data_IF_416738339513
#
_entry.id   IF_416738339513
#
_cell.length_a   1.000
_cell.length_b   1.000
_cell.length_c   1.000
_cell.angle_alpha   90.00
_cell.angle_beta   90.00
_cell.angle_gamma   90.00
#
_symmetry.space_group_name_H-M   'P 1'
#
loop_
_entity.id
_entity.type
_entity.pdbx_description
1 polymer ?
#
# COMPACT_ATOMS: atom_id res chain seq x y z
N UNK A 1 -16.34 31.11 -12.52
CA UNK A 1 -16.89 30.27 -11.88
C UNK A 1 -17.16 28.90 -11.60
N UNK A 2 -16.95 28.01 -10.86
CA UNK A 2 -17.59 26.65 -11.41
C UNK A 2 -19.37 26.64 -10.87
N UNK A 3 -19.79 27.06 -12.07
CA UNK A 3 -20.94 27.04 -12.43
C UNK A 3 -22.77 26.06 -10.79
N UNK A 4 -21.86 25.29 -10.03
CA UNK A 4 -22.49 24.10 -9.51
C UNK A 4 -22.33 24.78 -8.14
N UNK A 5 -21.25 25.53 -7.75
CA UNK A 5 -21.06 26.02 -6.24
C UNK A 5 -22.11 25.95 -5.00
N UNK A 6 -23.28 26.97 -5.96
CA UNK A 6 -24.68 27.31 -5.52
C UNK A 6 -25.53 25.93 -4.73
N UNK A 7 -25.28 25.00 -5.43
CA UNK A 7 -26.29 23.65 -4.69
C UNK A 7 -25.81 22.91 -3.49
N UNK A 8 -24.15 23.62 -3.29
CA UNK A 8 -23.82 22.68 -1.60
C UNK A 8 -24.52 23.69 -0.43
N UNK A 9 -24.87 25.19 -0.91
CA UNK A 9 -25.13 25.72 -0.08
C UNK A 9 -27.06 25.73 0.79
N UNK A 10 -27.22 24.68 -1.00
CA UNK A 10 -29.02 23.86 -0.59
C UNK A 10 -29.21 22.77 0.14
N UNK A 11 -28.11 22.09 0.89
CA UNK A 11 -27.93 21.15 1.28
C UNK A 11 -27.79 21.03 3.05
N UNK A 12 -28.36 21.78 3.27
CA UNK A 12 -28.04 22.29 4.59
C UNK A 12 -26.52 21.23 5.63
N UNK A 13 -25.97 21.13 5.15
CA UNK A 13 -24.39 21.10 5.92
C UNK A 13 -24.04 21.86 6.99
N UNK A 14 -23.20 21.36 7.68
CA UNK A 14 -22.37 21.61 9.40
C UNK A 14 -21.17 22.62 8.01
N UNK A 15 -21.11 23.65 8.50
CA UNK A 15 -20.16 25.04 8.23
C UNK A 15 -18.82 23.72 7.75
N UNK A 16 -18.37 23.35 8.60
CA UNK A 16 -17.11 22.62 8.47
C UNK A 16 -16.88 21.44 7.17
N UNK A 17 -18.32 20.85 7.43
CA UNK A 17 -18.42 19.76 6.46
C UNK A 17 -18.79 20.28 4.41
N UNK A 18 -19.40 21.94 4.60
CA UNK A 18 -19.75 22.40 3.56
C UNK A 18 -18.35 23.09 2.99
N UNK A 19 -17.54 23.42 3.90
CA UNK A 19 -16.07 23.98 3.43
C UNK A 19 -15.13 23.15 2.73
N UNK A 20 -14.89 21.71 3.35
CA UNK A 20 -14.45 20.81 2.74
C UNK A 20 -15.18 20.54 1.81
N UNK A 21 -16.20 20.48 1.69
CA UNK A 21 -16.66 19.79 0.24
C UNK A 21 -16.65 20.95 -0.84
N UNK A 22 -16.47 22.32 -0.79
CA UNK A 22 -16.22 23.27 -1.80
C UNK A 22 -14.47 22.62 -1.96
N UNK A 23 -13.85 22.82 -1.59
CA UNK A 23 -12.40 22.16 -1.76
C UNK A 23 -12.50 21.12 -2.46
N UNK A 24 -13.44 20.01 -1.98
CA UNK A 24 -13.37 18.63 -2.77
C UNK A 24 -13.50 18.77 -4.42
N UNK A 25 -14.76 20.09 -4.63
CA UNK A 25 -15.57 20.21 -5.64
C UNK A 25 -15.09 21.56 -6.88
N UNK A 26 -13.95 21.68 -5.92
CA UNK A 26 -12.96 22.80 -6.76
C UNK A 26 -11.99 21.73 -7.44
N UNK A 27 -11.55 20.76 -6.80
CA UNK A 27 -10.21 19.75 -7.09
C UNK A 27 -11.10 18.67 -8.27
N UNK A 28 -12.12 18.29 -7.73
CA UNK A 28 -12.99 17.33 -8.99
C UNK A 28 -12.99 18.04 -9.73
N UNK A 29 -13.65 19.38 -9.83
CA UNK A 29 -14.18 19.67 -11.30
C UNK A 29 -12.28 20.13 -12.34
N UNK A 30 -11.36 20.43 -11.85
CA UNK A 30 -9.93 20.60 -12.18
C UNK A 30 -9.63 19.57 -12.83
N UNK A 31 -10.02 18.37 -12.11
CA UNK A 31 -9.10 16.82 -12.58
C UNK A 31 -10.55 15.96 -13.33
N UNK A 32 -11.86 16.36 -13.26
CA UNK A 32 -12.72 15.80 -14.31
C UNK A 32 -13.14 16.57 -15.73
N UNK A 33 -12.44 17.51 -16.00
CA UNK A 33 -12.49 18.35 -17.78
C UNK A 33 -12.48 17.24 -18.43
N UNK A 34 -13.12 17.45 -19.37
CA UNK A 34 -12.84 16.87 -20.80
C UNK A 34 -11.31 16.55 -21.35
N UNK A 35 -11.34 15.58 -21.41
CA UNK A 35 -9.30 15.06 -21.93
C UNK A 35 -8.55 14.98 -20.93
N UNK A 36 -9.27 14.93 -19.72
CA UNK A 36 -8.11 14.70 -18.60
C UNK A 36 -8.26 12.49 -18.29
N UNK A 37 -8.76 12.20 -18.73
CA UNK A 37 -8.93 10.68 -18.49
C UNK A 37 -9.91 10.30 -17.78
N UNK A 38 -10.42 10.96 -16.71
CA UNK A 38 -11.82 10.89 -16.07
C UNK A 38 -13.07 11.79 -16.03
N UNK A 39 -12.80 11.71 -16.99
CA UNK A 39 -14.49 12.66 -17.95
C UNK A 39 -15.69 11.96 -17.44
N UNK A 40 -16.45 13.02 -16.73
CA UNK A 40 -18.19 12.32 -16.00
C UNK A 40 -18.89 12.40 -17.40
N UNK A 41 -18.65 13.40 -17.97
CA UNK A 41 -19.68 13.38 -19.53
C UNK A 41 -21.27 13.75 -19.13
N UNK A 42 -22.28 13.30 -19.38
CA UNK A 42 -23.70 13.77 -18.67
C UNK A 42 -23.81 14.01 -17.17
N UNK A 43 -23.02 13.15 -16.27
CA UNK A 43 -23.05 12.93 -14.64
C UNK A 43 -22.37 14.38 -13.94
N UNK A 44 -21.74 15.01 -14.08
CA UNK A 44 -21.32 15.99 -14.35
C UNK A 44 -22.05 17.02 -13.06
N UNK A 45 -23.44 16.89 -13.79
CA UNK A 45 -24.69 17.70 -12.54
C UNK A 45 -24.88 16.96 -10.83
N UNK A 46 -24.43 15.63 -10.78
CA UNK A 46 -24.14 15.01 -9.64
C UNK A 46 -23.27 15.41 -8.62
N UNK A 47 -21.65 16.15 -9.55
CA UNK A 47 -20.70 16.26 -8.96
C UNK A 47 -20.67 16.92 -7.46
N UNK A 48 -21.89 18.05 -7.28
CA UNK A 48 -21.42 18.74 -5.96
C UNK A 48 -22.04 17.76 -4.56
N UNK A 49 -23.15 17.15 -5.04
CA UNK A 49 -23.75 16.15 -4.14
C UNK A 49 -22.66 14.71 -3.60
N UNK A 50 -21.92 14.63 -4.85
CA UNK A 50 -20.73 13.46 -4.60
C UNK A 50 -19.51 13.93 -3.67
N UNK A 51 -19.49 15.39 -3.99
CA UNK A 51 -18.58 16.28 -3.02
C UNK A 51 -18.73 16.05 -1.72
N UNK A 52 -19.90 16.66 -1.32
CA UNK A 52 -20.52 17.04 -0.09
C UNK A 52 -20.58 15.45 0.83
N UNK A 53 -20.93 14.34 -0.28
CA UNK A 53 -21.18 13.09 0.54
C UNK A 53 -19.50 12.34 0.90
N UNK A 54 -18.63 12.41 0.32
CA UNK A 54 -17.31 12.48 0.13
C UNK A 54 -16.67 12.93 1.88
N UNK A 55 -17.10 14.35 1.63
CA UNK A 55 -16.86 15.56 2.50
C UNK A 55 -17.48 14.90 3.68
N UNK A 56 -18.89 14.51 4.28
CA UNK A 56 -19.33 13.94 5.56
C UNK A 56 -18.59 12.44 6.02
N UNK A 57 -18.23 11.70 4.52
CA UNK A 57 -17.34 10.64 5.20
C UNK A 57 -15.98 10.91 5.98
N UNK A 58 -15.22 11.79 5.46
CA UNK A 58 -14.09 12.29 6.10
C UNK A 58 -14.22 12.66 7.07
N UNK A 59 -14.67 13.69 7.49
CA UNK A 59 -15.36 13.67 8.63
C UNK A 59 -15.77 12.87 9.67
N UNK A 60 -16.31 11.82 9.20
CA UNK A 60 -17.56 11.02 10.19
C UNK A 60 -18.42 11.55 11.05
N UNK A 61 -18.63 12.74 9.95
CA UNK A 61 -19.93 13.12 10.73
C UNK A 61 -21.29 12.43 10.60
N UNK A 62 -21.73 11.50 8.70
CA UNK A 62 -22.52 10.48 8.73
C UNK A 62 -23.75 11.37 8.49
N UNK A 63 -24.19 12.84 8.49
CA UNK A 63 -24.84 13.92 8.07
C UNK A 63 -25.44 14.01 6.41
N UNK A 64 -24.46 13.64 5.56
CA UNK A 64 -25.37 12.76 4.55
C UNK A 64 -24.91 11.51 3.88
N UNK A 65 -26.32 10.69 3.51
CA UNK A 65 -26.26 9.83 3.46
C UNK A 65 -25.99 9.09 1.86
N UNK A 66 -25.52 8.21 1.19
CA UNK A 66 -25.27 7.79 0.15
C UNK A 66 -26.77 7.60 -0.36
N UNK A 67 -27.76 7.71 -0.18
CA UNK A 67 -29.17 7.69 -0.44
C UNK A 67 -29.38 9.26 -1.00
N UNK A 68 -28.91 9.76 0.07
CA UNK A 68 -29.62 11.50 0.05
C UNK A 68 -28.90 11.93 -0.90
N UNK A 69 -27.48 12.04 -0.87
CA UNK A 69 -26.51 11.98 -2.02
C UNK A 69 -27.02 11.61 -3.86
N UNK A 70 -27.56 10.50 -3.80
CA UNK A 70 -27.87 9.86 -4.86
C UNK A 70 -29.33 11.02 -5.43
N UNK A 71 -30.14 10.84 -4.84
CA UNK A 71 -31.23 11.72 -4.53
C UNK A 71 -30.57 13.36 -5.15
N UNK A 72 -30.12 13.74 -4.33
CA UNK A 72 -29.55 15.23 -4.34
C UNK A 72 -28.42 15.60 -5.62
N UNK A 73 -28.04 14.18 -6.22
CA UNK A 73 -27.76 14.80 -7.31
C UNK A 73 -28.42 14.61 -8.49
N UNK A 74 -29.78 14.02 -8.19
CA UNK A 74 -30.66 13.90 -9.58
C UNK A 74 -30.34 12.62 -10.71
N UNK A 75 -28.92 11.79 -10.12
CA UNK A 75 -28.69 10.68 -11.20
C UNK A 75 -29.56 9.50 -10.73
N UNK A 76 -29.43 8.45 -11.74
CA UNK A 76 -30.08 7.24 -11.74
C UNK A 76 -29.00 6.70 -10.87
N UNK A 77 -29.09 5.62 -9.53
CA UNK A 77 -28.51 5.05 -8.82
C UNK A 77 -27.23 4.16 -9.62
N UNK A 78 -27.16 3.58 -10.81
CA UNK A 78 -26.06 3.23 -11.53
C UNK A 78 -25.34 4.22 -11.99
N UNK A 79 -25.58 5.75 -12.34
CA UNK A 79 -24.79 6.62 -12.90
C UNK A 79 -24.47 7.02 -12.05
N UNK A 80 -25.03 7.10 -10.78
CA UNK A 80 -24.38 7.64 -9.63
C UNK A 80 -23.35 7.05 -8.84
N UNK A 81 -23.24 5.56 -8.79
CA UNK A 81 -22.19 5.22 -8.67
C UNK A 81 -21.14 5.29 -9.60
N UNK A 82 -21.25 5.12 -10.73
CA UNK A 82 -19.95 5.31 -11.61
C UNK A 82 -19.21 6.67 -11.35
N UNK A 83 -20.34 7.67 -11.16
CA UNK A 83 -19.70 9.09 -10.67
C UNK A 83 -19.11 9.02 -9.81
N UNK A 84 -19.43 8.13 -8.38
CA UNK A 84 -18.83 8.35 -7.36
C UNK A 84 -17.14 7.59 -7.64
N UNK A 85 -16.92 6.48 -8.19
CA UNK A 85 -16.09 5.87 -8.26
C UNK A 85 -15.26 6.42 -9.01
N UNK A 86 -15.61 7.81 -9.91
CA UNK A 86 -14.95 8.35 -10.92
C UNK A 86 -14.11 9.27 -9.72
N UNK A 87 -15.44 10.18 -9.28
CA UNK A 87 -14.61 11.28 -8.79
C UNK A 87 -14.07 10.58 -7.13
N UNK A 88 -14.41 9.56 -6.49
CA UNK A 88 -13.70 9.13 -5.88
C UNK A 88 -11.79 8.77 -6.31
N UNK A 89 -11.99 8.56 -7.16
CA UNK A 89 -10.20 8.07 -8.37
C UNK A 89 -9.77 9.46 -8.26
N UNK A 90 -10.41 10.06 -8.48
CA UNK A 90 -9.71 11.93 -8.96
C UNK A 90 -9.49 12.57 -7.53
N UNK A 91 -10.56 12.43 -6.73
CA UNK A 91 -10.43 13.03 -5.19
C UNK A 91 -9.62 12.92 -4.68
N UNK A 92 -9.37 11.11 -4.24
CA UNK A 92 -8.92 9.55 -3.50
C UNK A 92 -8.16 9.77 -4.55
N UNK A 93 -7.79 10.38 -5.70
CA UNK A 93 -6.76 10.18 -6.72
C UNK A 93 -5.06 10.53 -6.18
N UNK A 94 -5.54 11.43 -5.51
CA UNK A 94 -4.09 12.26 -4.56
C UNK A 94 -3.78 11.73 -3.42
N UNK A 95 -4.63 10.69 -3.02
CA UNK A 95 -4.71 10.06 -1.70
C UNK A 95 -4.82 8.06 -2.19
N UNK A 96 -5.00 7.99 -3.32
CA UNK A 96 -4.39 6.58 -3.66
C UNK A 96 -3.09 7.13 -3.53
N UNK A 97 -2.37 6.80 -2.43
CA UNK A 97 -1.89 5.85 -1.75
C UNK A 97 -1.55 4.50 -2.51
N UNK A 98 -0.76 4.55 -3.19
CA UNK A 98 0.25 4.08 -3.57
C UNK A 98 0.45 3.01 -2.65
N UNK A 99 -0.54 1.81 -2.42
CA UNK A 99 -0.78 1.10 -1.13
C UNK A 99 0.34 1.58 -0.18
N UNK A 100 0.24 2.81 0.73
CA UNK A 100 2.20 3.61 1.00
C UNK A 100 3.07 2.09 1.36
N UNK A 101 3.44 1.52 0.53
CA UNK A 101 3.55 0.01 1.36
C UNK A 101 4.16 0.29 2.36
N UNK A 102 3.25 -0.67 3.38
CA UNK A 102 3.35 0.06 5.07
C UNK A 102 5.14 0.06 5.01
N UNK A 103 5.93 0.62 6.17
CA UNK A 103 7.02 0.20 6.39
C UNK A 103 7.17 -0.56 7.43
N UNK A 104 7.86 -1.52 6.98
CA UNK A 104 7.90 -2.79 8.61
C UNK A 104 8.03 -2.05 9.92
N UNK A 105 8.72 -0.83 10.08
CA UNK A 105 8.27 -0.30 11.61
C UNK A 105 6.48 0.01 11.70
N UNK A 106 6.07 0.20 11.00
CA UNK A 106 4.54 0.54 10.81
C UNK A 106 3.40 -1.08 11.09
N UNK A 107 4.47 -2.52 10.27
CA UNK A 107 3.70 -3.61 10.31
C UNK A 107 3.81 -3.70 11.84
N UNK A 108 5.53 -3.74 12.30
CA UNK A 108 6.09 -4.20 13.22
C UNK A 108 5.06 -3.35 14.30
N UNK A 109 4.74 -1.99 14.54
CA UNK A 109 3.79 -1.44 15.27
C UNK A 109 2.21 -2.07 15.48
N UNK A 110 2.20 -2.20 14.23
CA UNK A 110 0.39 -3.14 14.24
C UNK A 110 0.26 -4.36 14.83
N UNK A 111 1.36 -5.30 15.06
CA UNK A 111 1.40 -6.03 15.69
C UNK A 111 1.99 -6.43 17.00
N UNK A 112 2.50 -5.74 17.45
CA UNK A 112 2.96 -4.76 18.57
C UNK A 112 4.37 -6.12 18.95
N UNK A 113 4.84 -5.51 17.85
CA UNK A 113 6.56 -6.62 17.60
C UNK A 113 7.91 -5.49 17.84
N UNK A 114 8.68 -6.01 18.45
CA UNK A 114 9.98 -5.04 18.92
C UNK A 114 10.67 -5.13 17.46
N UNK A 115 10.38 -3.97 16.36
CA UNK A 115 10.81 -4.20 14.96
C UNK A 115 12.37 -4.06 15.15
N UNK A 116 13.46 -3.24 15.93
CA UNK A 116 14.42 -3.20 16.20
C UNK A 116 15.21 -4.17 15.73
N UNK A 117 14.95 -5.33 16.57
CA UNK A 117 15.99 -6.53 16.59
C UNK A 117 15.59 -7.38 15.26
N UNK A 118 14.39 -7.19 14.74
CA UNK A 118 13.80 -7.74 13.50
C UNK A 118 14.28 -7.06 12.24
N UNK A 119 14.54 -5.82 12.04
CA UNK A 119 15.03 -5.15 10.94
C UNK A 119 16.44 -5.93 10.12
N UNK A 120 17.16 -6.16 10.81
CA UNK A 120 18.64 -6.47 9.75
C UNK A 120 17.69 -7.81 9.45
N UNK A 121 17.30 -8.55 9.72
CA UNK A 121 16.55 -9.69 9.06
C UNK A 121 16.07 -9.87 7.99
N UNK A 122 14.96 -8.63 8.24
CA UNK A 122 13.83 -8.07 7.48
C UNK A 122 14.60 -7.65 5.81
N UNK A 123 15.82 -6.43 6.48
CA UNK A 123 16.49 -6.19 4.85
C UNK A 123 17.43 -7.71 4.43
N UNK A 124 17.59 -8.86 4.98
CA UNK A 124 18.76 -9.77 4.80
C UNK A 124 17.57 -9.98 3.46
N UNK A 125 16.60 -10.74 4.12
CA UNK A 125 15.67 -11.54 2.97
C UNK A 125 15.13 -10.78 2.19
N UNK A 126 14.99 -9.68 2.66
CA UNK A 126 14.14 -8.64 1.07
C UNK A 126 15.38 -8.59 0.13
N UNK A 127 17.23 -8.77 0.70
CA UNK A 127 17.93 -8.92 -0.75
C UNK A 127 18.16 -9.81 -1.19
N UNK A 128 17.68 -11.15 -0.38
CA UNK A 128 18.20 -12.86 -0.86
C UNK A 128 16.81 -13.17 -1.94
N UNK A 129 15.77 -12.40 -1.52
CA UNK A 129 14.33 -12.20 -2.42
C UNK A 129 14.31 -11.44 -3.48
N UNK A 130 15.10 -10.52 -3.58
CA UNK A 130 15.60 -9.43 -4.81
C UNK A 130 16.45 -10.21 -5.66
N UNK A 131 17.39 -11.22 -5.40
CA UNK A 131 18.72 -11.39 -5.83
C UNK A 131 18.03 -12.75 -6.62
N UNK A 132 17.02 -13.63 -5.94
CA UNK A 132 16.15 -14.19 -6.52
C UNK A 132 15.47 -14.27 -7.90
N UNK A 133 14.57 -13.31 -7.16
CA UNK A 133 14.34 -12.80 -8.94
C UNK A 133 13.41 -11.22 -8.29
N UNK A 134 14.16 -10.56 -8.91
CA UNK A 134 14.16 -9.11 -9.13
C UNK A 134 12.45 -8.16 -9.78
N UNK A 135 11.37 -9.32 -9.39
CA UNK A 135 10.09 -8.81 -9.65
C UNK A 135 9.73 -8.77 -7.88
N UNK A 136 10.30 -9.30 -7.13
CA UNK A 136 9.83 -9.34 -5.65
C UNK A 136 10.53 -7.63 -4.99
N UNK A 137 10.10 -6.99 -5.57
CA UNK A 137 10.35 -5.66 -5.19
C UNK A 137 9.36 -5.04 -3.79
N UNK A 138 10.03 -4.94 -2.80
CA UNK A 138 8.84 -4.85 -1.56
C UNK A 138 8.33 -3.57 -1.53
N UNK A 139 8.82 -2.72 -2.12
CA UNK A 139 8.50 -0.96 -2.29
C UNK A 139 7.40 -0.92 -3.33
N UNK A 140 7.50 -1.93 -4.24
CA UNK A 140 6.14 -1.69 -4.96
C UNK A 140 5.03 -2.60 -4.95
N UNK A 141 5.36 -3.64 -4.21
CA UNK A 141 4.12 -5.12 -3.59
C UNK A 141 3.96 -5.23 -1.92
N UNK A 142 2.91 -4.89 -1.35
CA UNK A 142 2.78 -4.89 0.11
C UNK A 142 2.86 -6.22 -0.08
N UNK A 143 2.32 -6.91 -0.72
CA UNK A 143 2.32 -8.47 -0.60
C UNK A 143 4.10 -9.15 0.00
N UNK A 144 5.13 -8.72 -0.70
CA UNK A 144 6.31 -8.88 -0.28
C UNK A 144 6.68 -8.73 0.73
N UNK A 145 6.31 -7.72 1.46
CA UNK A 145 6.65 -7.09 2.42
C UNK A 145 6.29 -7.59 3.60
N UNK A 146 4.68 -7.66 3.54
CA UNK A 146 3.81 -8.68 4.92
C UNK A 146 4.67 -9.93 4.65
N UNK A 147 4.85 -10.88 3.32
CA UNK A 147 4.88 -11.92 3.19
C UNK A 147 6.47 -12.41 4.24
N UNK A 148 7.07 -11.19 3.58
CA UNK A 148 8.76 -10.99 4.38
C UNK A 148 8.55 -11.07 6.23
N UNK A 149 7.98 -10.11 6.26
CA UNK A 149 7.37 -10.36 8.06
C UNK A 149 6.86 -11.33 8.54
N UNK A 150 5.74 -11.61 8.03
CA UNK A 150 5.52 -12.79 8.33
C UNK A 150 6.01 -14.33 8.34
N UNK A 151 7.40 -14.30 7.38
CA UNK A 151 8.04 -15.24 6.95
C UNK A 151 8.88 -15.32 8.19
N UNK A 152 9.69 -14.10 8.69
CA UNK A 152 10.36 -13.63 9.90
C UNK A 152 9.99 -14.39 11.14
N UNK A 153 8.87 -13.56 11.58
CA UNK A 153 8.28 -13.44 12.57
C UNK A 153 7.61 -14.87 12.96
N UNK A 154 6.94 -15.90 11.91
CA UNK A 154 7.05 -17.40 12.58
C UNK A 154 7.82 -18.02 12.75
N UNK A 155 9.44 -17.67 12.64
CA UNK A 155 10.28 -18.25 12.93
C UNK A 155 10.68 -17.44 14.59
N UNK A 156 10.84 -16.06 14.49
CA UNK A 156 11.06 -15.86 15.72
C UNK A 156 10.79 -15.93 17.20
N UNK A 157 9.46 -15.82 16.82
CA UNK A 157 8.67 -15.94 18.19
C UNK A 157 8.14 -17.07 18.44
N UNK A 158 8.36 -17.85 17.86
CA UNK A 158 8.03 -19.44 17.92
C UNK A 158 6.24 -20.06 18.22
N UNK A 159 5.90 -18.73 18.60
CA UNK A 159 3.75 -19.10 19.00
C UNK A 159 3.46 -19.01 17.11
N UNK A 160 2.61 -19.62 16.89
CA UNK A 160 2.15 -19.36 15.69
C UNK A 160 1.37 -18.18 15.87
N UNK A 161 1.91 -17.29 14.54
CA UNK A 161 0.93 -16.15 13.94
C UNK A 161 -0.46 -16.69 13.60
N UNK A 162 -1.57 -15.98 13.34
CA UNK A 162 -2.62 -16.73 12.76
C UNK A 162 -2.20 -17.24 11.09
N UNK A 163 -2.98 -18.21 11.22
CA UNK A 163 -2.85 -19.31 9.93
C UNK A 163 -3.04 -17.95 8.41
N UNK A 164 -2.26 -18.54 7.67
CA UNK A 164 -1.30 -17.67 6.67
C UNK A 164 -2.71 -16.65 5.77
N UNK A 165 -3.73 -17.87 5.92
CA UNK A 165 -4.99 -17.65 5.05
C UNK A 165 -6.11 -15.94 5.75
N UNK A 166 -6.10 -16.18 7.25
CA UNK A 166 -6.71 -15.37 7.42
C UNK A 166 -5.48 -14.46 7.93
N UNK A 167 -4.25 -14.43 8.42
CA UNK A 167 -3.24 -13.10 7.76
C UNK A 167 -3.18 -12.42 6.61
N UNK A 168 -3.72 -13.10 5.39
CA UNK A 168 -3.43 -12.42 4.32
C UNK A 168 -4.94 -11.60 4.05
N UNK A 169 -6.06 -12.38 4.50
CA UNK A 169 -7.28 -11.63 4.39
C UNK A 169 -7.62 -10.71 5.08
N UNK A 170 -6.95 -10.20 6.92
CA UNK A 170 -6.83 -9.48 7.51
C UNK A 170 -6.07 -8.01 7.00
N UNK A 171 -5.13 -8.39 6.16
CA UNK A 171 -4.22 -7.53 5.59
C UNK A 171 -4.48 -6.68 4.05
N UNK A 172 -5.84 -7.09 3.51
CA UNK A 172 -6.54 -7.46 2.27
C UNK A 172 -4.96 -7.87 1.15
N UNK A 173 -4.76 -8.73 1.48
CA UNK A 173 -3.54 -9.11 0.58
C UNK A 173 -4.11 -10.30 -0.21
N UNK A 174 -3.42 -10.19 -1.98
CA UNK A 174 -3.63 -11.71 -2.46
C UNK A 174 -2.89 -13.18 -1.65
N UNK A 175 -3.94 -13.92 -1.84
CA UNK A 175 -3.46 -14.99 -0.79
C UNK A 175 -2.22 -15.69 -1.71
N UNK A 176 -2.77 -15.74 -3.23
CA UNK A 176 -1.88 -16.50 -3.88
C UNK A 176 -0.45 -16.02 -4.31
N UNK A 177 -0.57 -14.63 -4.21
CA UNK A 177 1.08 -14.36 -4.34
C UNK A 177 1.47 -14.52 -3.00
N UNK A 178 0.68 -13.89 -1.42
CA UNK A 178 1.90 -13.77 -0.41
C UNK A 178 1.96 -15.50 -0.22
N UNK A 179 1.43 -16.62 -0.65
CA UNK A 179 1.64 -17.82 -0.50
C UNK A 179 2.96 -18.53 -1.30
N UNK A 180 2.63 -17.76 -2.20
CA UNK A 180 3.92 -17.92 -3.64
C UNK A 180 5.53 -17.44 -2.98
N UNK A 181 5.21 -16.12 -2.68
CA UNK A 181 6.39 -15.30 -1.82
C UNK A 181 7.05 -16.34 -0.49
N UNK A 182 6.00 -16.47 0.16
CA UNK A 182 6.55 -17.25 1.35
C UNK A 182 7.12 -18.69 0.95
N UNK A 183 7.01 -19.44 0.19
CA UNK A 183 6.91 -20.39 -0.49
C UNK A 183 7.91 -20.30 -0.91
N UNK A 184 8.64 -19.28 -1.63
CA UNK A 184 10.23 -18.79 -2.42
C UNK A 184 10.85 -18.81 -1.24
N UNK A 185 10.65 -17.78 -0.49
CA UNK A 185 11.20 -17.46 1.16
C UNK A 185 11.67 -19.00 1.63
N UNK A 186 10.47 -19.86 1.83
CA UNK A 186 11.28 -20.96 2.78
C UNK A 186 11.89 -21.89 2.17
N UNK A 187 12.10 -21.96 0.73
CA UNK A 187 13.13 -22.54 -0.21
C UNK A 187 14.24 -22.32 -0.49
N UNK A 188 14.48 -20.94 -0.94
CA UNK A 188 15.56 -20.39 -0.86
C UNK A 188 16.34 -19.67 -0.08
N UNK A 189 15.86 -19.08 1.28
CA UNK A 189 16.44 -18.61 2.30
C UNK A 189 16.22 -19.77 3.32
N UNK A 190 17.18 -20.25 3.22
CA UNK A 190 17.35 -21.79 4.25
C UNK A 190 18.69 -21.71 4.96
N UNK A 191 19.36 -20.90 5.09
CA UNK A 191 20.86 -20.34 5.58
C UNK A 191 19.76 -19.13 6.75
N UNK A 192 19.43 -18.62 6.21
CA UNK A 192 18.79 -17.22 6.94
C UNK A 192 17.48 -17.84 8.13
N UNK A 193 16.92 -19.03 7.58
CA UNK A 193 16.15 -19.71 8.78
C UNK A 193 16.48 -20.32 9.62
N UNK A 194 17.55 -20.89 9.75
CA UNK A 194 18.52 -21.64 10.57
C UNK A 194 18.73 -20.45 11.52
N UNK A 195 19.80 -19.27 11.33
CA UNK A 195 20.03 -18.22 11.77
C UNK A 195 19.22 -17.35 12.56
N UNK A 196 17.95 -17.73 12.04
CA UNK A 196 16.75 -16.84 12.68
C UNK A 196 16.44 -17.93 13.85
N UNK A 197 16.65 -19.58 13.76
CA UNK A 197 15.87 -19.91 14.48
C UNK A 197 16.68 -20.45 16.01
N UNK A 198 18.24 -20.28 15.48
CA UNK A 198 19.18 -19.85 16.66
C UNK A 198 19.11 -18.88 17.48
N UNK A 199 18.79 -17.62 16.80
CA UNK A 199 18.95 -16.46 17.48
C UNK A 199 17.69 -16.36 18.55
N UNK A 200 16.36 -17.23 17.78
CA UNK A 200 15.23 -17.39 18.59
C UNK A 200 15.79 -17.76 19.85
N UNK A 201 16.47 -18.91 19.52
CA UNK A 201 16.46 -20.41 21.13
C UNK A 201 17.71 -19.27 21.68
N UNK A 202 18.51 -18.64 21.23
CA UNK A 202 19.57 -17.82 22.04
C UNK A 202 18.98 -16.66 23.05
N UNK A 203 18.16 -15.92 23.14
CA UNK A 203 16.69 -14.98 23.30
C UNK A 203 16.20 -15.93 24.52
N UNK A 204 15.34 -17.17 24.06
CA UNK A 204 14.92 -17.95 25.47
C UNK A 204 15.59 -18.25 26.56
N UNK A 205 17.25 -19.00 26.16
CA UNK A 205 17.81 -18.89 27.22
C UNK A 205 18.45 -17.70 28.10
N UNK A 206 18.40 -16.70 27.47
CA UNK A 206 18.78 -15.05 28.44
C UNK A 206 17.63 -14.70 29.06
N UNK A 207 16.44 -15.07 28.94
CA UNK A 207 15.84 -14.68 30.47
C UNK A 207 16.23 -15.53 31.62
N UNK A 208 17.05 -14.72 32.59
CA UNK A 208 17.37 -15.39 34.04
C UNK A 208 16.01 -16.20 34.37
N UNK A 209 16.67 -17.85 34.82
CA UNK A 209 15.71 -17.94 35.08
C UNK A 209 15.87 -17.15 37.12
N UNK A 210 15.08 -16.95 37.23
CA UNK A 210 15.09 -16.20 38.20
C UNK A 210 16.25 -16.64 39.75
N UNK A 211 17.15 -16.17 39.84
CA UNK A 211 18.02 -17.05 40.83
C UNK A 211 17.00 -17.77 42.11
N UNK A 212 17.66 -18.88 41.94
CA UNK A 212 16.59 -19.33 42.84
C UNK A 212 17.06 -18.91 44.39
N UNK A 213 15.52 -18.67 44.46
CA UNK A 213 15.05 -17.84 45.63
C UNK A 213 15.41 -18.76 46.92
N UNK A 214 16.91 -18.42 47.52
CA UNK A 214 17.42 -19.40 48.56
C UNK A 214 16.19 -19.75 49.76
N UNK A 215 15.90 -20.70 49.61
CA UNK A 215 14.54 -21.19 50.15
C UNK A 215 15.04 -21.21 51.82
N UNK A 216 14.83 -20.04 52.48
CA UNK A 216 14.77 -19.56 53.72
C UNK A 216 14.34 -20.84 54.55
N UNK A 217 15.31 -21.97 54.90
CA UNK A 217 15.43 -22.85 55.75
C UNK A 217 14.80 -22.70 57.54
N UNK A 218 13.95 -23.19 57.08
CA UNK A 218 12.75 -23.60 58.07
C UNK A 218 13.23 -24.20 59.33
N UNK A 219 13.96 -23.58 60.35
CA UNK A 219 14.30 -24.26 61.66
C UNK A 219 13.06 -25.64 62.13
N UNK A 220 13.50 -26.39 62.22
CA UNK A 220 13.18 -27.90 62.70
C UNK A 220 12.47 -27.29 63.91
N UNK A 221 10.87 -28.13 63.69
CA UNK A 221 10.42 -28.22 65.62
C UNK A 221 9.27 -29.43 65.03
N UNK A 222 9.60 -30.38 65.86
CA UNK A 222 8.90 -31.53 66.42
C UNK A 222 7.96 -32.43 65.15
N UNK A 223 8.32 -33.74 65.44
CA UNK A 223 7.92 -34.72 65.25
C UNK A 223 6.55 -34.83 65.79
N UNK A 224 5.46 -35.01 65.67
CA UNK A 224 3.63 -35.00 66.53
C UNK A 224 3.10 -36.11 65.39
N UNK A 225 3.84 -37.36 66.12
CA UNK A 225 2.14 -38.13 66.30
C UNK A 225 1.34 -38.57 65.38
N UNK A 226 1.70 -39.96 64.65
CA UNK A 226 1.11 -40.54 64.22
C UNK A 226 -0.27 -41.13 64.69
N UNK A 227 -1.53 -40.92 64.32
CA UNK A 227 -2.89 -41.48 64.45
C UNK A 227 -3.48 -42.31 63.30
N UNK A 228 -3.54 -44.10 63.13
CA UNK A 228 -3.92 -44.59 62.52
C UNK A 228 -5.80 -45.06 62.25
N UNK A 229 -6.07 -44.70 61.47
CA UNK A 229 -7.62 -45.42 61.62
C UNK A 229 -7.83 -44.60 59.83
N UNK A 230 -8.66 -45.78 59.49
CA UNK A 230 -9.85 -46.31 59.13
C UNK A 230 -10.96 -46.46 57.70
N UNK A 231 -10.99 -46.66 57.39
CA UNK A 231 -11.86 -47.71 56.40
C UNK A 231 -13.19 -46.59 56.54
N UNK A 232 -13.95 -46.46 55.17
CA UNK A 232 -15.65 -46.49 55.22
C UNK A 232 -15.68 -45.98 53.80
N UNK A 233 -16.07 -46.73 52.88
CA UNK A 233 -16.93 -47.52 52.39
C UNK A 233 -18.16 -46.48 51.99
N UNK A 234 -19.31 -46.76 51.10
CA UNK A 234 -20.36 -46.60 50.23
C UNK A 234 -21.28 -46.05 50.81
N UNK A 235 -22.05 -45.18 50.68
CA UNK A 235 -24.13 -44.84 50.71
C UNK A 235 -24.58 -44.42 49.39
N UNK A 236 -25.37 -45.03 48.60
CA UNK A 236 -26.00 -44.97 48.01
C UNK A 236 -27.27 -44.11 48.58
N UNK A 237 -28.19 -43.18 47.81
CA UNK A 237 -29.60 -42.75 48.63
C UNK A 237 -30.66 -42.54 47.22
N UNK A 238 -31.45 -42.62 47.48
CA UNK A 238 -32.51 -43.26 46.57
C UNK A 238 -33.19 -42.26 45.75
N UNK A 239 -34.08 -42.84 44.51
CA UNK A 239 -34.69 -42.04 44.31
C UNK A 239 -36.34 -42.02 45.13
N UNK A 240 -37.17 -40.56 45.11
CA UNK A 240 -38.50 -40.41 44.70
C UNK A 240 -38.90 -39.53 44.08
N UNK A 241 -40.39 -39.34 43.41
CA UNK A 241 -40.94 -38.75 42.26
C UNK A 241 -42.09 -38.01 42.77
N UNK A 242 -42.62 -37.18 41.64
CA UNK A 242 -43.71 -36.09 41.34
C UNK A 242 -43.04 -35.22 41.50
N UNK A 243 -42.58 -34.49 40.27
CA UNK A 243 -43.94 -33.71 39.22
C UNK A 243 -44.73 -32.70 39.00
N UNK A 244 -45.33 -32.12 38.22
CA UNK A 244 -44.59 -31.49 37.38
C UNK A 244 -45.22 -29.75 37.36
N UNK A 245 -44.60 -28.79 36.57
CA UNK A 245 -44.97 -28.24 34.96
C UNK A 245 -44.07 -26.90 35.53
N UNK A 246 -43.60 -27.14 34.01
CA UNK A 246 -43.35 -26.05 32.98
C UNK A 246 -41.69 -25.06 32.94
N UNK A 247 -40.55 -25.45 32.54
CA UNK A 247 -40.36 -24.95 31.00
C UNK A 247 -40.58 -23.17 30.68
N UNK A 248 -39.85 -22.98 30.56
CA UNK A 248 -38.15 -23.41 29.59
C UNK A 248 -36.97 -22.33 29.40
N UNK A 249 -35.84 -23.08 29.62
CA UNK A 249 -34.90 -22.69 29.02
C UNK A 249 -33.95 -21.42 28.79
N UNK A 250 -32.75 -20.68 29.61
CA UNK A 250 -32.21 -20.11 29.15
C UNK A 250 -30.91 -21.38 29.33
N UNK A 251 -29.85 -21.45 28.48
CA UNK A 251 -28.87 -22.61 29.23
C UNK A 251 -27.77 -21.81 27.83
N UNK A 252 -26.76 -21.73 28.67
CA UNK A 252 -25.11 -21.67 28.37
C UNK A 252 -24.57 -23.36 28.75
N UNK A 253 -23.59 -24.28 27.84
CA UNK A 253 -23.05 -25.19 28.24
C UNK A 253 -21.45 -24.53 27.63
N UNK A 254 -21.00 -24.65 28.57
CA UNK A 254 -19.39 -25.43 28.78
C UNK A 254 -18.66 -25.93 28.53
N UNK A 255 -18.02 -26.60 27.74
CA UNK A 255 -16.81 -27.48 28.02
C UNK A 255 -17.02 -28.67 29.03
N UNK A 256 -16.72 -29.74 27.84
CA UNK A 256 -16.33 -30.94 28.81
C UNK A 256 -14.38 -31.49 27.64
N UNK A 257 -13.63 -31.80 28.16
CA UNK A 257 -12.48 -32.34 27.35
C UNK A 257 -12.51 -33.82 28.06
N UNK A 258 -12.23 -34.50 27.48
CA UNK A 258 -12.35 -36.01 27.64
C UNK A 258 -11.71 -37.22 26.69
N UNK A 259 -10.50 -37.18 25.50
CA UNK A 259 -9.41 -38.36 26.26
C UNK A 259 -10.84 -39.76 25.79
N UNK A 260 -9.52 -40.19 24.65
CA UNK A 260 -9.57 -41.60 23.97
C UNK A 260 -11.01 -42.41 23.86
N UNK A 261 -11.26 -42.85 22.27
CA UNK A 261 -11.53 -43.89 21.64
C UNK A 261 -10.71 -43.76 20.05
N UNK A 262 -9.78 -45.10 20.38
CA UNK A 262 -9.22 -45.45 19.04
C UNK A 262 -10.44 -46.36 18.23
N UNK A 263 -11.26 -45.32 17.13
CA UNK A 263 -11.62 -46.21 16.03
C UNK A 263 -11.02 -46.69 14.59
N UNK A 264 -11.50 -47.81 14.04
CA UNK A 264 -10.82 -47.90 12.77
C UNK A 264 -11.48 -47.61 11.80
N UNK A 265 -10.59 -47.28 10.69
CA UNK A 265 -11.54 -46.59 9.38
C UNK A 265 -11.83 -48.06 8.81
N UNK A 266 -13.81 -48.00 8.12
CA UNK A 266 -14.25 -48.68 7.67
C UNK A 266 -13.44 -48.69 5.51
N UNK A 267 -13.14 -49.85 5.60
CA UNK A 267 -12.42 -50.48 4.09
C UNK A 267 -13.32 -50.55 3.37
N UNK A 268 -13.74 -50.54 2.11
CA UNK A 268 -14.88 -50.42 1.14
C UNK A 268 -13.83 -51.14 0.04
N UNK A 269 -14.72 -52.03 -0.93
CA UNK A 269 -14.09 -53.21 -1.58
C UNK A 269 -14.10 -53.25 -2.47
N UNK A 270 -13.09 -53.57 -3.28
CA UNK A 270 -13.01 -54.07 -4.87
C UNK A 270 -13.70 -54.05 -5.27
N UNK A 271 -13.87 -53.73 -6.92
CA UNK A 271 -14.65 -54.26 -8.06
C UNK A 271 -13.59 -54.37 -9.20
N UNK A 272 -13.46 -55.35 -9.68
CA UNK A 272 -12.44 -55.52 -11.34
C UNK A 272 -13.25 -55.54 -12.05
N UNK A 273 -12.07 -54.73 -13.34
CA UNK A 273 -12.84 -55.28 -14.50
C UNK A 273 -11.10 -55.52 -15.07
N UNK A 274 -11.19 -56.46 -16.02
CA UNK A 274 -10.05 -56.99 -16.18
C UNK A 274 -10.02 -57.54 -17.94
N UNK A 275 -8.87 -56.75 -18.40
CA UNK A 275 -7.92 -57.29 -19.78
C UNK A 275 -6.54 -56.68 -19.56
N UNK A 276 -5.59 -57.97 -19.51
CA UNK A 276 -4.46 -58.64 -19.89
C UNK A 276 -4.07 -57.74 -21.57
N UNK A 277 -3.21 -57.40 -20.94
CA UNK A 277 -1.66 -58.43 -21.99
C UNK A 277 -1.32 -58.52 -23.16
N UNK A 278 -0.07 -57.67 -23.55
CA UNK A 278 0.89 -57.93 -24.32
C UNK A 278 1.77 -57.14 -24.24
N UNK A 279 3.31 -57.21 -23.20
CA UNK A 279 4.60 -57.84 -23.96
C UNK A 279 5.62 -57.10 -24.17
N UNK A 280 6.87 -56.95 -23.43
CA UNK A 280 8.10 -56.83 -23.31
C UNK A 280 8.51 -55.40 -24.44
N UNK A 281 9.02 -54.86 -23.50
CA UNK A 281 10.93 -54.29 -23.64
C UNK A 281 11.62 -54.46 -25.37
N UNK A 282 12.78 -53.81 -25.49
CA UNK A 282 13.20 -52.20 -24.62
C UNK A 282 14.40 -51.74 -26.07
N UNK A 283 14.43 -50.27 -25.76
CA UNK A 283 15.63 -49.57 -26.32
C UNK A 283 15.95 -49.79 -27.13
N UNK A 284 15.76 -48.28 -28.01
CA UNK A 284 17.11 -47.76 -28.93
C UNK A 284 16.83 -46.10 -29.37
N UNK A 285 17.40 -45.55 -29.59
CA UNK A 285 17.89 -43.90 -30.51
C UNK A 285 17.82 -44.25 -31.81
N UNK A 286 17.58 -43.53 -32.55
CA UNK A 286 18.58 -42.90 -33.62
C UNK A 286 17.72 -41.60 -34.04
N UNK A 287 18.65 -40.59 -34.32
CA UNK A 287 18.68 -39.45 -34.73
C UNK A 287 18.01 -39.60 -36.55
N UNK A 288 17.27 -38.86 -36.46
CA UNK A 288 16.87 -37.91 -37.84
C UNK A 288 15.89 -37.21 -38.41
N UNK A 289 16.30 -35.39 -38.49
CA UNK A 289 15.96 -35.13 -39.70
C UNK A 289 14.65 -34.66 -40.22
N UNK A 290 13.85 -33.54 -39.76
CA UNK A 290 13.06 -32.94 -40.49
C UNK A 290 11.85 -33.21 -41.65
N UNK A 291 10.79 -32.19 -42.20
CA UNK A 291 11.38 -30.83 -42.59
C UNK A 291 9.78 -30.29 -42.33
N UNK A 292 10.53 -28.93 -42.66
CA UNK A 292 8.88 -27.63 -42.92
C UNK A 292 7.64 -28.63 -43.43
N UNK A 293 6.93 -27.70 -43.06
CA UNK A 293 5.42 -27.33 -43.82
C UNK A 293 4.65 -26.02 -43.72
N UNK A 294 5.26 -25.58 -44.89
CA UNK A 294 4.83 -23.90 -45.33
C UNK A 294 3.08 -24.05 -45.27
N UNK A 295 2.54 -23.25 -44.22
CA UNK A 295 1.18 -22.78 -44.56
C UNK A 295 1.00 -21.47 -45.43
N UNK A 296 1.45 -21.35 -46.43
CA UNK A 296 0.58 -20.84 -47.31
C UNK A 296 -0.58 -20.34 -47.65
N UNK A 297 -1.21 -19.78 -47.03
CA UNK A 297 -2.80 -19.22 -48.08
C UNK A 297 -3.04 -18.46 -47.82
N UNK A 298 -3.10 -17.18 -48.68
CA UNK A 298 -4.22 -16.58 -49.30
C UNK A 298 -4.93 -16.04 -48.71
N UNK A 299 -4.51 -14.61 -48.85
CA UNK A 299 -5.97 -13.03 -48.71
C UNK A 299 -6.56 -13.55 -49.90
N UNK A 300 -7.68 -13.12 -49.74
CA UNK A 300 -8.42 -12.33 -50.61
C UNK A 300 -8.59 -10.78 -49.92
N UNK A 301 -8.50 -9.62 -51.07
CA UNK A 301 -8.88 -8.17 -51.25
C UNK A 301 -10.52 -8.21 -51.45
N UNK A 302 -11.15 -7.39 -51.39
CA UNK A 302 -11.81 -6.24 -51.71
C UNK A 302 -13.29 -5.57 -51.23
N UNK A 303 -13.09 -4.73 -51.06
CA UNK A 303 -14.03 -3.43 -51.24
C UNK A 303 -15.08 -3.52 -50.35
N UNK A 304 -15.58 -2.77 -49.47
CA UNK A 304 -16.47 -1.98 -49.72
C UNK A 304 -16.59 -0.20 -48.68
N UNK A 305 -17.09 0.31 -49.41
CA UNK A 305 -16.67 1.82 -49.39
C UNK A 305 -18.44 1.93 -49.03
N UNK A 306 -18.75 1.95 -47.59
CA UNK A 306 -19.64 2.47 -47.23
C UNK A 306 -19.60 4.15 -47.23
N UNK A 307 -20.79 4.74 -48.56
CA UNK A 307 -21.39 5.79 -48.46
C UNK A 307 -21.99 6.71 -47.51
N UNK A 308 -20.94 7.92 -47.48
CA UNK A 308 -21.69 9.43 -46.38
C UNK A 308 -23.43 9.29 -46.78
N UNK A 309 -24.35 8.70 -46.05
CA UNK A 309 -25.53 10.32 -46.80
C UNK A 309 -25.80 11.15 -46.38
N UNK A 310 -25.38 12.44 -47.34
CA UNK A 310 -26.31 13.37 -47.34
C UNK A 310 -26.65 14.67 -45.87
N UNK A 311 -26.16 15.57 -45.97
CA UNK A 311 -26.93 16.97 -45.64
C UNK A 311 -27.86 17.31 -45.58
N UNK A 312 -28.29 16.76 -44.37
CA UNK A 312 -29.86 17.61 -44.44
C UNK A 312 -29.61 18.80 -43.46
N UNK A 313 -30.18 19.75 -44.60
CA UNK A 313 -30.82 20.82 -44.19
C UNK A 313 -32.14 21.04 -43.55
N UNK A 314 -31.56 21.38 -42.20
CA UNK A 314 -32.54 22.28 -41.59
C UNK A 314 -33.34 23.60 -42.06
N UNK A 315 -33.97 23.64 -42.42
CA UNK A 315 -35.20 24.18 -42.63
C UNK A 315 -35.82 24.89 -41.59
N UNK A 316 -34.99 25.84 -40.91
CA UNK A 316 -36.16 26.44 -39.49
C UNK A 316 -37.11 27.25 -40.06
N UNK A 317 -38.46 27.03 -40.30
CA UNK A 317 -39.59 27.90 -40.51
C UNK A 317 -39.32 29.10 -39.29
N UNK A 318 -39.29 30.18 -39.22
CA UNK A 318 -39.65 31.24 -38.80
C UNK A 318 -41.16 31.39 -39.17
N UNK A 319 -41.84 31.33 -37.74
CA UNK A 319 -43.34 32.03 -37.77
C UNK A 319 -43.46 31.92 -36.49
N UNK A 320 -44.45 33.23 -35.83
CA UNK A 320 -44.57 33.33 -34.69
C UNK A 320 -43.81 34.49 -34.15
N UNK A 321 -44.02 35.64 -34.30
CA UNK A 321 -45.61 36.80 -34.00
C UNK A 321 -45.84 36.14 -32.53
N UNK A 322 -45.10 37.22 -31.68
CA UNK A 322 -45.66 37.70 -30.51
C UNK A 322 -44.87 39.33 -29.69
N UNK A 323 -45.70 40.40 -30.22
CA UNK A 323 -45.17 41.49 -29.11
C UNK A 323 -44.76 41.19 -27.42
N UNK A 324 -43.70 42.12 -27.50
CA UNK A 324 -43.72 42.62 -25.85
C UNK A 324 -42.12 43.17 -25.71
N UNK A 325 -42.70 44.56 -25.71
CA UNK A 325 -41.47 45.54 -25.00
C UNK A 325 -40.14 45.77 -25.09
N UNK A 326 -39.92 46.63 -25.86
CA UNK A 326 -38.97 48.04 -25.49
C UNK A 326 -38.64 47.99 -24.31
N UNK A 327 -37.06 47.74 -23.50
CA UNK A 327 -36.56 48.47 -22.59
C UNK A 327 -35.45 48.48 -23.14
N UNK A 328 -34.96 49.90 -23.43
CA UNK A 328 -33.42 50.47 -23.06
C UNK A 328 -32.99 50.23 -22.44
N UNK A 329 -31.43 49.83 -22.56
CA UNK A 329 -30.77 49.94 -21.69
C UNK A 329 -29.43 50.15 -22.23
N UNK A 330 -29.34 51.06 -22.02
CA UNK A 330 -28.15 52.39 -22.55
C UNK A 330 -26.69 51.17 -22.07
N UNK A 331 -26.04 50.50 -23.35
CA UNK A 331 -24.57 50.59 -23.30
C UNK A 331 -23.92 51.27 -23.06
N UNK A 332 -22.92 51.34 -21.97
CA UNK A 332 -22.19 52.65 -21.47
C UNK A 332 -20.68 52.37 -21.51
N UNK A 333 -20.34 52.79 -23.02
CA UNK A 333 -19.12 52.03 -23.53
C UNK A 333 -17.68 52.59 -23.03
N UNK A 334 -17.88 52.81 -21.77
CA UNK A 334 -16.74 53.17 -21.18
C UNK A 334 -15.27 52.77 -21.96
N UNK A 335 -14.10 53.19 -22.20
CA UNK A 335 -13.10 52.50 -22.22
C UNK A 335 -11.97 52.09 -21.41
N UNK A 336 -11.75 50.97 -21.41
CA UNK A 336 -10.78 50.28 -20.03
C UNK A 336 -9.80 51.04 -19.58
N UNK A 337 -9.20 51.93 -18.36
CA UNK A 337 -7.80 52.43 -18.65
C UNK A 337 -7.14 51.12 -18.58
N UNK A 338 -5.75 51.59 -19.06
CA UNK A 338 -4.52 50.95 -19.73
C UNK A 338 -3.55 50.87 -18.35
N UNK A 339 -3.48 49.39 -18.10
CA UNK A 339 -2.92 49.05 -16.79
C UNK A 339 -1.37 49.06 -17.28
N UNK A 340 -0.79 50.50 -16.88
CA UNK A 340 0.59 50.38 -16.74
C UNK A 340 1.16 49.46 -15.28
N UNK A 341 2.09 48.27 -16.12
CA UNK A 341 2.90 47.09 -15.27
C UNK A 341 4.26 48.06 -15.34
N UNK A 342 3.68 49.17 -13.72
CA UNK A 342 5.53 49.50 -13.01
C UNK A 342 5.93 48.11 -12.67
N UNK A 343 7.29 48.37 -13.27
CA UNK A 343 8.35 47.15 -12.84
C UNK A 343 8.91 47.80 -11.57
N UNK A 344 8.36 46.79 -10.28
CA UNK A 344 8.52 47.02 -8.84
C UNK A 344 9.85 46.42 -8.99
N UNK A 345 10.86 47.12 -9.03
CA UNK A 345 12.39 46.93 -7.86
C UNK A 345 12.77 46.76 -6.73
N UNK A 346 12.84 45.21 -6.45
CA UNK A 346 13.10 45.22 -5.19
C UNK A 346 14.32 45.65 -4.54
N UNK A 347 14.19 46.67 -3.10
CA UNK A 347 15.49 46.97 -3.24
C UNK A 347 16.51 45.93 -2.40
N UNK A 348 17.39 45.77 -2.39
CA UNK A 348 18.45 45.23 -1.46
C UNK A 348 19.11 45.51 -0.35
N UNK A 349 18.62 44.90 0.52
CA UNK A 349 19.19 45.16 1.68
C UNK A 349 20.24 44.38 2.40
N UNK A 350 22.05 44.88 2.09
CA UNK A 350 22.76 44.56 3.16
C UNK A 350 23.02 45.33 4.59
N UNK A 351 23.52 44.30 4.81
CA UNK A 351 24.35 45.19 6.67
C UNK A 351 23.84 44.71 7.91
N UNK A 352 24.98 44.26 9.06
CA UNK A 352 25.39 44.39 10.16
C UNK A 352 24.78 43.37 11.04
N UNK A 353 25.81 42.23 11.03
CA UNK A 353 26.90 42.34 12.33
C UNK A 353 26.64 42.53 14.05
N UNK A 354 27.15 41.31 14.71
CA UNK A 354 27.29 41.29 15.79
C UNK A 354 27.94 40.04 16.31
N UNK A 355 29.12 39.35 16.26
CA UNK A 355 29.85 39.62 17.62
C UNK A 355 28.85 39.37 19.26
N UNK A 356 29.19 38.17 19.54
CA UNK A 356 29.25 37.37 20.88
C UNK A 356 29.90 36.63 21.25
N UNK A 357 31.20 36.30 21.75
CA UNK A 357 31.69 35.29 22.83
C UNK A 357 30.87 34.15 23.45
N UNK A 358 31.19 33.00 23.85
CA UNK A 358 31.74 32.71 25.22
C UNK A 358 31.99 31.27 25.07
N UNK A 359 33.00 30.36 24.78
CA UNK A 359 34.23 30.52 25.85
C UNK A 359 33.66 29.35 26.76
N UNK A 360 34.04 27.88 26.94
CA UNK A 360 34.40 27.08 27.98
C UNK A 360 35.18 26.04 27.40
N UNK A 361 36.40 25.83 28.02
CA UNK A 361 37.34 24.52 27.90
C UNK A 361 36.72 23.57 28.45
N UNK A 362 37.45 22.25 27.96
CA UNK A 362 38.34 20.89 29.06
C UNK A 362 38.34 20.37 27.94
N UNK A 363 39.75 20.28 27.65
CA UNK A 363 40.99 19.26 28.45
C UNK A 363 40.69 17.79 28.91
N UNK A 364 41.64 17.16 27.82
CA UNK A 364 41.96 16.06 28.39
C UNK A 364 43.50 15.54 27.07
N UNK A 365 44.39 16.07 27.65
CA UNK A 365 45.29 15.33 26.80
C UNK A 365 45.83 13.91 27.44
N UNK A 366 46.29 13.02 26.46
CA UNK A 366 47.24 11.84 27.03
C UNK A 366 47.74 11.29 25.70
N UNK A 367 49.37 11.63 25.67
CA UNK A 367 50.50 10.44 25.13
C UNK A 367 50.13 10.03 23.75
N UNK A 368 51.15 10.11 22.98
CA UNK A 368 52.48 9.99 23.32
C UNK A 368 52.91 8.75 22.47
N UNK A 369 53.20 8.08 21.39
CA UNK A 369 55.07 7.84 21.22
C UNK A 369 55.34 7.28 19.51
N UNK A 370 56.54 8.12 19.40
CA UNK A 370 57.36 7.74 18.29
C UNK A 370 57.08 7.32 16.98
N UNK A 371 57.67 8.11 16.03
CA UNK A 371 58.87 8.23 15.57
C UNK A 371 59.33 7.95 14.12
N UNK A 372 60.53 8.58 13.95
CA UNK A 372 61.16 8.05 12.92
C UNK A 372 61.30 9.09 11.38
N UNK A 373 61.55 9.37 11.17
CA UNK A 373 63.10 10.31 10.06
C UNK A 373 62.51 9.57 8.81
N UNK A 374 62.30 11.10 8.06
CA UNK A 374 63.40 11.39 7.28
C UNK A 374 62.99 12.50 6.64
N UNK A 375 64.33 13.65 6.60
CA UNK A 375 64.73 14.76 5.96
C UNK A 375 64.36 15.17 4.34
N UNK A 376 64.93 16.03 3.99
CA UNK A 376 64.04 17.42 3.32
C UNK A 376 64.79 17.67 1.50
N UNK A 377 63.70 18.19 1.27
CA UNK A 377 64.22 18.61 -0.06
C UNK A 377 63.36 19.78 -0.55
N UNK A 378 64.20 21.59 -0.56
CA UNK A 378 64.38 22.75 -1.07
C UNK A 378 63.41 22.97 -2.31
N UNK A 379 63.19 24.07 -1.94
CA UNK A 379 62.67 25.15 -3.30
C UNK A 379 61.71 24.87 -4.29
N UNK A 380 60.73 25.50 -4.20
CA UNK A 380 60.61 26.94 -5.49
C UNK A 380 59.52 27.32 -5.09
N UNK A 381 59.51 28.84 -4.70
CA UNK A 381 58.29 29.53 -4.60
C UNK A 381 58.19 30.23 -6.06
N UNK A 382 57.10 29.47 -6.94
CA UNK A 382 56.78 30.12 -7.92
C UNK A 382 55.49 31.04 -7.88
N UNK A 383 55.23 32.01 -7.69
CA UNK A 383 54.31 33.12 -7.51
C UNK A 383 53.51 32.86 -9.23
N UNK A 384 51.91 32.31 -9.08
CA UNK A 384 51.44 32.39 -10.74
C UNK A 384 50.49 33.10 -10.06
N UNK A 385 50.12 33.83 -11.22
CA UNK A 385 49.50 35.04 -10.90
C UNK A 385 48.13 34.33 -11.19
N UNK A 386 46.54 35.09 -10.30
CA UNK A 386 45.20 34.90 -10.71
C UNK A 386 44.71 34.65 -12.34
N UNK A 387 44.25 33.34 -12.24
CA UNK A 387 44.08 33.26 -14.22
C UNK A 387 42.58 33.40 -13.97
N UNK A 388 42.06 34.62 -14.41
CA UNK A 388 40.59 34.88 -14.72
C UNK A 388 39.73 34.01 -14.95
N UNK A 389 38.77 33.49 -14.23
CA UNK A 389 37.98 32.40 -14.22
C UNK A 389 36.72 33.22 -15.16
N UNK A 390 36.75 32.90 -16.36
CA UNK A 390 35.67 32.63 -17.10
C UNK A 390 34.28 32.24 -16.82
N UNK A 391 33.04 33.19 -16.45
CA UNK A 391 32.10 33.04 -16.05
C UNK A 391 31.57 31.64 -16.74
N UNK A 392 31.33 30.46 -15.73
CA UNK A 392 30.50 29.55 -15.95
C UNK A 392 29.39 30.01 -16.39
N UNK A 393 29.23 29.93 -18.23
CA UNK A 393 27.52 30.10 -18.83
C UNK A 393 26.51 29.22 -17.80
N UNK A 394 25.46 30.15 -17.13
CA UNK A 394 24.60 29.49 -16.27
C UNK A 394 23.88 28.88 -17.25
N UNK A 395 23.72 27.13 -17.42
CA UNK A 395 23.19 26.42 -18.54
C UNK A 395 21.63 26.18 -18.04
N UNK A 396 20.93 27.16 -18.85
CA UNK A 396 19.39 27.24 -18.67
C UNK A 396 18.64 26.29 -18.29
N UNK A 397 18.02 25.82 -16.78
CA UNK A 397 17.48 24.82 -16.66
C UNK A 397 16.45 24.72 -17.73
N UNK A 398 16.43 23.28 -18.13
CA UNK A 398 15.31 22.81 -18.79
C UNK A 398 14.48 22.23 -17.93
N UNK A 399 13.25 22.04 -18.07
CA UNK A 399 11.91 20.83 -17.28
C UNK A 399 12.31 20.22 -17.97
N UNK A 400 12.57 19.05 -16.82
CA UNK A 400 12.74 17.60 -16.80
C UNK A 400 11.81 16.70 -17.41
N UNK A 401 10.19 17.32 -17.61
CA UNK A 401 9.37 16.81 -18.19
C UNK A 401 9.29 16.47 -19.44
N UNK A 402 9.71 16.85 -20.29
CA UNK A 402 10.21 16.63 -21.46
C UNK A 402 11.56 15.68 -21.89
N UNK A 403 11.88 14.99 -20.83
CA UNK A 403 12.78 13.87 -21.42
C UNK A 403 12.06 12.61 -21.21
N UNK A 404 11.11 12.13 -20.20
CA UNK A 404 9.95 11.14 -20.57
C UNK A 404 9.86 10.67 -21.93
N UNK A 405 9.08 11.69 -22.29
CA UNK A 405 8.91 11.27 -24.06
C UNK A 405 9.88 10.93 -24.57
N UNK A 406 10.88 11.93 -24.91
CA UNK A 406 12.17 11.43 -25.56
C UNK A 406 12.85 9.93 -25.69
N UNK A 407 13.36 9.92 -23.89
CA UNK A 407 13.46 8.92 -23.91
C UNK A 407 12.84 7.14 -24.15
N UNK A 408 11.60 7.82 -24.10
CA UNK A 408 10.19 6.06 -24.61
C UNK A 408 10.55 6.32 -26.49
N UNK A 409 10.85 7.56 -27.09
CA UNK A 409 10.72 7.27 -28.80
C UNK A 409 12.26 7.15 -29.08
N UNK A 410 12.82 6.17 -28.33
CA UNK A 410 14.30 5.74 -28.55
C UNK A 410 15.11 6.71 -30.12
N UNK A 411 15.20 7.81 -29.86
CA UNK A 411 15.59 9.29 -30.72
C UNK A 411 17.12 8.95 -30.66
N UNK A 412 17.68 8.75 -31.78
CA UNK A 412 18.61 8.56 -32.00
C UNK A 412 19.72 9.60 -31.87
N UNK A 413 19.54 10.57 -31.90
CA UNK A 413 20.11 11.94 -31.32
C UNK A 413 20.75 11.86 -29.98
N UNK A 414 19.75 10.94 -28.91
CA UNK A 414 20.23 11.08 -27.43
C UNK A 414 21.18 10.02 -27.30
N UNK A 415 21.37 8.73 -28.19
CA UNK A 415 22.45 7.90 -28.07
C UNK A 415 23.93 8.87 -28.52
N UNK A 416 24.00 9.54 -29.26
CA UNK A 416 25.00 10.51 -29.99
C UNK A 416 25.37 11.12 -28.97
N UNK A 417 24.45 11.92 -28.21
CA UNK A 417 25.05 12.82 -26.73
C UNK A 417 25.36 12.31 -25.87
N UNK A 418 25.18 11.31 -25.19
CA UNK A 418 25.38 9.87 -24.32
C UNK A 418 26.85 9.47 -24.68
N UNK A 419 26.98 8.80 -25.93
CA UNK A 419 28.35 7.90 -26.22
C UNK A 419 29.44 8.92 -26.40
N UNK A 420 29.70 10.21 -25.66
CA UNK A 420 30.67 11.20 -26.18
C UNK A 420 30.79 11.47 -24.64
N UNK A 421 30.33 10.80 -23.76
CA UNK A 421 30.92 11.19 -22.41
C UNK A 421 31.77 10.11 -21.67
#
# INVERSE_FOLDING_TARGET
MAHNAHLLSNMNLQSETLELARSLLHEATLKTKPGSGHELGSRTTGLPAICAYIASQRLKTNEFTRQTAQVASCLRPTDFEKAFYIVQAVIGGSRRSTTKVPSFTSICAKYQVNGQSLEPYFAQAQRSLLQIDGRYNSERMAEVRFAIFFWVFSYWQGKKLQPEKEFAEDNLLSFKAFATVIATLSEKCTTLKLELIEQAKSRVALVPKAAPTPTKRSPQKRILRELPSKDSVSKKRPASPNAPEASLLTQPVAKILGELDSRPFPETPTKKRKIADVVLTPRTKPLTSTPLKSILRTSPKKGSAISTPSRVKLNIGIRDEDEVSESEAELDTRPLPALNLGRTRSPSSDGATSDADADAAEDSEMDELDGIARSPAKAHIRVLHPKTQKAAELRRFRPVYHDYKQWNTLDTRLHAIYAKS
#
